data_IF_151344640549
#
_entry.id   IF_151344640549
#
_cell.length_a   1.000
_cell.length_b   1.000
_cell.length_c   1.000
_cell.angle_alpha   90.00
_cell.angle_beta   90.00
_cell.angle_gamma   90.00
#
_symmetry.space_group_name_H-M   'P 1'
#
loop_
_entity.id
_entity.type
_entity.pdbx_description
1 polymer ?
#
# COMPACT_ATOMS: atom_id res chain seq x y z
N UNK A 1 -22.58 -9.18 22.90
CA UNK A 1 -21.77 -8.38 23.16
C UNK A 1 -22.26 -6.96 22.47
N UNK A 2 -23.27 -6.10 22.95
CA UNK A 2 -23.60 -5.37 21.97
C UNK A 2 -23.07 -3.82 22.48
N UNK A 3 -22.28 -3.25 21.42
CA UNK A 3 -21.53 -2.41 20.94
C UNK A 3 -21.57 -1.00 22.13
N UNK A 4 -20.46 -0.75 22.70
CA UNK A 4 -20.69 0.69 23.96
C UNK A 4 -20.47 2.08 22.71
N UNK A 5 -20.26 1.93 21.65
CA UNK A 5 -19.99 2.51 20.62
C UNK A 5 -21.92 3.51 20.23
N UNK A 6 -22.90 3.25 21.05
CA UNK A 6 -23.77 3.92 20.99
C UNK A 6 -24.09 4.90 21.67
N UNK A 7 -23.31 5.10 22.64
CA UNK A 7 -23.23 6.00 23.76
C UNK A 7 -22.63 7.36 23.74
N UNK A 8 -21.55 7.37 22.51
CA UNK A 8 -20.91 8.58 22.02
C UNK A 8 -21.38 9.69 21.32
N UNK A 9 -21.69 10.98 21.93
CA UNK A 9 -21.76 11.78 21.40
C UNK A 9 -20.93 11.94 20.03
N UNK A 10 -21.76 12.41 18.55
CA UNK A 10 -21.25 12.54 18.11
C UNK A 10 -20.34 14.37 17.37
N UNK A 11 -19.49 14.39 17.45
CA UNK A 11 -18.39 15.83 17.60
C UNK A 11 -17.98 15.89 16.01
N UNK A 12 -18.41 16.70 15.34
CA UNK A 12 -17.25 16.79 14.24
C UNK A 12 -16.21 18.29 14.08
N UNK A 13 -15.24 18.02 13.89
CA UNK A 13 -14.05 18.76 13.69
C UNK A 13 -13.18 19.04 12.37
N UNK A 14 -13.37 20.44 11.99
CA UNK A 14 -13.00 20.59 10.78
C UNK A 14 -11.23 20.26 10.68
N UNK A 15 -10.63 19.98 10.08
CA UNK A 15 -9.31 20.15 9.95
C UNK A 15 -8.71 20.66 8.22
N UNK A 16 -7.48 21.29 8.70
CA UNK A 16 -7.12 22.22 7.73
C UNK A 16 -5.81 21.04 6.74
N UNK A 17 -5.82 20.71 5.31
CA UNK A 17 -4.92 20.27 4.84
C UNK A 17 -4.00 21.08 4.21
N UNK A 18 -2.60 20.68 4.68
CA UNK A 18 -1.34 21.51 3.42
C UNK A 18 -1.14 21.59 2.49
N UNK A 19 -0.96 20.61 2.06
CA UNK A 19 -0.90 20.06 0.58
C UNK A 19 -1.63 19.16 0.44
N UNK A 20 -2.24 18.94 -1.42
CA UNK A 20 -2.22 17.78 -2.06
C UNK A 20 -1.60 17.21 -2.80
N UNK A 21 -1.77 15.81 -2.99
CA UNK A 21 -0.66 15.15 -4.34
C UNK A 21 -1.17 14.36 -5.00
N UNK A 22 -1.84 14.21 -6.24
CA UNK A 22 -2.39 13.31 -7.22
C UNK A 22 -0.93 12.34 -7.72
N UNK A 23 -1.51 11.36 -7.17
CA UNK A 23 0.01 10.23 -7.91
C UNK A 23 -0.32 10.21 -9.45
N UNK A 24 1.09 10.19 -10.27
CA UNK A 24 1.14 10.07 -11.61
C UNK A 24 1.98 8.80 -11.88
N UNK A 25 1.68 7.75 -12.40
CA UNK A 25 3.16 6.91 -13.14
C UNK A 25 2.72 6.79 -14.86
N UNK A 26 3.82 7.39 -15.21
CA UNK A 26 4.00 8.13 -16.49
C UNK A 26 2.62 9.15 -16.64
N UNK A 27 1.34 8.67 -17.68
CA UNK A 27 0.43 9.69 -18.20
C UNK A 27 -0.68 9.01 -16.84
N UNK A 28 -0.67 7.89 -16.48
CA UNK A 28 -1.85 7.67 -15.52
C UNK A 28 -1.67 7.64 -13.94
N UNK A 29 -2.85 8.18 -13.61
CA UNK A 29 -3.05 8.09 -12.28
C UNK A 29 -2.96 6.80 -11.44
N UNK A 30 -2.20 7.14 -10.34
CA UNK A 30 -2.07 5.63 -9.07
C UNK A 30 -3.14 5.78 -8.52
N UNK A 31 -4.25 5.19 -8.45
CA UNK A 31 -5.60 5.09 -7.47
C UNK A 31 -5.38 4.02 -6.73
N UNK A 32 -6.34 4.12 -5.55
CA UNK A 32 -6.40 3.08 -4.48
C UNK A 32 -5.31 3.10 -3.47
N UNK A 33 -4.97 4.18 -3.23
CA UNK A 33 -3.69 3.91 -2.41
C UNK A 33 -4.14 4.32 -0.99
N UNK A 34 -3.99 3.31 -0.44
CA UNK A 34 -4.44 3.22 0.87
C UNK A 34 -3.53 2.84 2.47
N UNK A 35 -3.46 1.90 2.95
CA UNK A 35 -2.03 1.78 3.83
C UNK A 35 -0.55 2.93 3.35
N UNK A 36 0.16 3.31 4.03
CA UNK A 36 1.23 4.53 4.18
C UNK A 36 1.65 4.26 4.88
N UNK A 37 3.42 4.62 4.92
CA UNK A 37 4.68 3.86 5.23
C UNK A 37 5.74 5.09 5.19
N UNK A 38 6.21 6.52 6.22
CA UNK A 38 7.45 7.26 5.88
C UNK A 38 8.22 6.66 6.22
N UNK A 39 9.25 6.07 5.05
CA UNK A 39 10.48 5.45 4.98
C UNK A 39 12.18 6.29 4.52
N UNK A 40 12.22 6.81 5.40
CA UNK A 40 13.88 7.42 5.08
C UNK A 40 13.42 8.12 3.79
N UNK A 41 12.68 9.30 4.21
CA UNK A 41 12.60 10.35 3.33
C UNK A 41 11.77 10.38 2.47
N UNK A 42 11.15 9.12 2.32
CA UNK A 42 9.66 8.52 0.89
C UNK A 42 8.74 8.27 1.85
N UNK A 43 7.06 8.40 1.29
CA UNK A 43 6.22 7.55 1.04
C UNK A 43 5.88 6.33 0.82
N UNK A 44 5.70 5.28 1.52
CA UNK A 44 5.36 4.34 0.36
C UNK A 44 4.23 3.65 0.88
N UNK A 45 3.17 3.26 -0.30
CA UNK A 45 2.00 3.16 -0.30
C UNK A 45 1.39 1.70 -0.98
N UNK A 46 0.46 1.16 -0.50
CA UNK A 46 0.09 -0.28 -0.87
C UNK A 46 -0.86 0.40 -1.75
N UNK A 47 -1.06 -0.30 -3.09
CA UNK A 47 -2.00 0.15 -4.52
C UNK A 47 -3.07 -1.18 -3.85
N UNK A 48 -4.03 -0.86 -3.14
CA UNK A 48 -5.33 -1.80 -2.80
C UNK A 48 -5.92 -2.28 -4.10
N UNK A 49 -5.83 -3.67 -3.45
CA UNK A 49 -6.79 -4.67 -4.66
C UNK A 49 -5.09 -5.55 -5.32
N UNK A 50 -3.84 -4.93 -5.06
CA UNK A 50 -3.10 -5.48 -5.91
C UNK A 50 -1.78 -5.80 -4.45
N UNK A 51 -0.76 -6.55 -5.46
CA UNK A 51 0.56 -7.23 -4.69
C UNK A 51 1.73 -5.89 -4.66
N UNK A 52 1.01 -4.63 -5.70
CA UNK A 52 2.42 -3.18 -5.18
C UNK A 52 2.47 -2.49 -4.37
N UNK A 53 4.01 -2.09 -3.81
CA UNK A 53 3.86 -0.80 -3.42
C UNK A 53 4.82 0.49 -4.07
N UNK A 54 4.02 1.28 -3.85
CA UNK A 54 4.35 2.26 -4.80
C UNK A 54 5.00 3.35 -3.68
N UNK A 55 6.35 3.50 -4.47
CA UNK A 55 7.36 4.79 -3.32
C UNK A 55 7.09 6.11 -3.98
N UNK A 56 6.94 7.38 -3.44
CA UNK A 56 6.30 8.17 -3.23
C UNK A 56 7.15 9.44 -2.98
N UNK A 57 7.84 10.49 -3.52
CA UNK A 57 8.54 11.43 -2.87
C UNK A 57 7.77 12.28 -2.33
N UNK A 58 8.28 12.61 -0.55
CA UNK A 58 7.09 13.24 0.23
C UNK A 58 6.87 14.61 -0.37
N UNK A 59 7.98 15.48 -1.43
CA UNK A 59 8.34 17.03 -1.79
C UNK A 59 7.27 17.31 -2.73
N UNK A 60 6.86 16.18 -3.88
CA UNK A 60 6.02 16.32 -4.93
C UNK A 60 5.49 15.47 -5.57
N UNK A 61 5.37 14.54 -4.74
CA UNK A 61 4.39 13.39 -5.15
C UNK A 61 4.67 12.79 -6.51
N UNK A 62 5.89 12.78 -7.18
CA UNK A 62 6.35 11.66 -7.89
C UNK A 62 6.87 10.37 -7.55
N UNK A 63 6.77 9.48 -8.26
CA UNK A 63 6.67 8.04 -7.93
C UNK A 63 8.48 8.17 -8.27
N UNK A 64 9.04 7.00 -7.28
CA UNK A 64 9.96 7.04 -7.31
C UNK A 64 10.60 5.44 -7.29
N UNK A 65 9.80 4.84 -7.48
CA UNK A 65 9.99 3.35 -7.86
C UNK A 65 8.70 2.46 -7.27
N UNK A 66 8.94 1.12 -7.61
CA UNK A 66 7.62 0.54 -7.25
C UNK A 66 8.57 -0.77 -6.79
N UNK A 67 7.82 -1.44 -5.80
CA UNK A 67 8.06 -2.73 -5.30
C UNK A 67 7.30 -3.82 -5.71
N UNK A 68 7.57 -4.93 -6.02
CA UNK A 68 6.44 -5.98 -6.77
C UNK A 68 6.47 -6.91 -5.30
N UNK A 69 5.34 -7.47 -4.54
CA UNK A 69 5.49 -8.62 -3.90
C UNK A 69 4.28 -10.25 -4.37
N UNK A 70 5.13 -10.55 -5.46
CA UNK A 70 4.89 -11.74 -5.90
C UNK A 70 4.53 -12.99 -5.04
N UNK A 71 5.85 -13.05 -4.29
CA UNK A 71 6.08 -14.16 -3.52
C UNK A 71 5.12 -14.57 -2.27
N UNK A 72 4.33 -13.43 -1.82
CA UNK A 72 3.52 -13.21 -0.72
C UNK A 72 2.21 -14.47 -1.09
N UNK A 73 2.32 -14.42 -2.48
CA UNK A 73 1.06 -15.25 -2.99
C UNK A 73 1.22 -16.72 -3.06
N UNK A 74 2.21 -17.54 -3.11
CA UNK A 74 2.32 -18.92 -3.06
C UNK A 74 2.17 -19.35 -1.21
N UNK A 75 2.10 -18.75 -0.58
CA UNK A 75 1.62 -19.25 0.75
C UNK A 75 0.38 -18.94 1.56
N UNK A 76 -0.39 -17.93 0.27
CA UNK A 76 -1.50 -17.70 0.63
C UNK A 76 -2.90 -18.18 -0.32
N UNK A 77 -2.99 -19.19 -0.77
CA UNK A 77 -3.12 -19.46 -2.08
C UNK A 77 -4.94 -20.17 -1.39
N UNK A 78 -4.26 -20.14 -0.07
CA UNK A 78 -6.15 -20.77 0.86
C UNK A 78 -6.80 -19.17 0.95
N UNK A 79 -6.42 -18.22 1.31
CA UNK A 79 -6.84 -16.61 1.54
C UNK A 79 -7.26 -16.08 0.41
N UNK A 80 -6.85 -16.15 -1.00
CA UNK A 80 -7.10 -15.64 -2.27
C UNK A 80 -8.68 -15.84 -2.12
N UNK A 81 -9.04 -16.60 -2.10
CA UNK A 81 -10.64 -16.91 -1.97
C UNK A 81 -11.52 -15.98 -0.91
N UNK A 82 -10.77 -15.07 -0.58
CA UNK A 82 -11.36 -14.30 0.24
C UNK A 82 -11.40 -12.68 0.19
N UNK A 83 -12.16 -11.93 -0.85
CA UNK A 83 -11.61 -10.70 -1.15
C UNK A 83 -11.20 -9.71 -0.11
N UNK A 84 -10.97 -10.08 0.87
CA UNK A 84 -10.42 -9.35 1.58
C UNK A 84 -9.10 -8.96 2.04
N UNK A 85 -7.89 -9.93 1.36
CA UNK A 85 -6.92 -9.90 2.05
C UNK A 85 -6.04 -9.01 1.19
N UNK A 86 -6.08 -7.90 0.43
CA UNK A 86 -5.59 -7.25 -0.31
C UNK A 86 -5.18 -5.82 0.57
N UNK A 87 -5.44 -5.66 1.44
CA UNK A 87 -4.79 -4.80 2.75
C UNK A 87 -3.57 -5.16 2.96
N UNK A 88 -2.30 -4.46 2.75
CA UNK A 88 -1.00 -4.56 3.33
C UNK A 88 -0.54 -3.48 4.66
N UNK A 89 -0.71 -4.29 5.42
CA UNK A 89 0.08 -2.76 6.51
C UNK A 89 1.76 -3.12 6.55
N UNK A 90 2.37 -2.13 6.36
CA UNK A 90 3.71 -1.77 6.57
C UNK A 90 4.13 -0.82 7.47
N UNK A 91 5.40 -1.28 8.28
CA UNK A 91 6.00 -0.24 9.29
C UNK A 91 7.09 -0.62 8.70
N UNK A 92 8.04 0.78 9.38
CA UNK A 92 9.44 0.99 9.31
C UNK A 92 9.93 0.77 10.80
N UNK A 93 11.18 0.10 11.02
CA UNK A 93 12.23 0.12 12.30
C UNK A 93 13.37 0.95 11.86
N UNK A 94 13.56 2.43 12.23
CA UNK A 94 13.86 3.34 11.93
C UNK A 94 15.49 2.83 12.11
N UNK A 95 15.29 2.48 13.62
CA UNK A 95 16.64 2.48 14.04
C UNK A 95 17.55 1.01 13.81
N UNK A 96 17.00 -0.02 13.38
CA UNK A 96 17.70 -1.15 13.07
C UNK A 96 17.56 -1.52 11.09
N UNK A 97 16.80 -0.12 10.73
CA UNK A 97 16.81 -0.58 9.56
C UNK A 97 15.91 -1.51 8.55
N UNK A 98 15.11 -1.64 9.54
CA UNK A 98 13.91 -3.16 9.01
C UNK A 98 12.31 -2.38 8.69
N UNK A 99 12.00 -3.08 7.40
CA UNK A 99 10.80 -2.69 6.98
C UNK A 99 9.94 -4.20 7.47
N UNK A 100 8.68 -4.04 8.11
CA UNK A 100 7.85 -4.94 8.60
C UNK A 100 6.54 -5.61 7.25
N UNK A 101 6.11 -6.46 6.81
CA UNK A 101 4.84 -6.58 6.49
C UNK A 101 3.57 -7.75 6.73
N UNK A 102 2.77 -7.16 6.68
CA UNK A 102 1.42 -8.01 7.29
C UNK A 102 0.36 -7.97 6.24
N UNK A 103 -1.15 -8.23 6.89
CA UNK A 103 -2.15 -7.99 6.40
C UNK A 103 -3.25 -8.61 7.26
N UNK A 104 -3.86 -7.95 6.17
CA UNK A 104 -5.91 -8.44 6.92
C UNK A 104 -6.07 -9.83 7.08
N UNK A 105 -5.86 -10.35 7.98
CA UNK A 105 -6.13 -11.98 8.58
C UNK A 105 -5.05 -12.66 7.88
N UNK A 106 -4.18 -12.00 7.78
CA UNK A 106 -2.39 -13.12 7.51
C UNK A 106 -1.66 -13.72 8.84
N UNK A 107 -1.50 -14.90 8.93
CA UNK A 107 -1.03 -15.20 9.77
C UNK A 107 0.21 -15.38 10.29
N UNK A 108 0.91 -14.45 10.07
CA UNK A 108 2.42 -14.06 9.81
C UNK A 108 2.74 -12.27 9.29
N UNK A 109 3.83 -12.04 10.36
CA UNK A 109 3.92 -10.71 10.36
C UNK A 109 5.54 -11.12 9.19
N UNK A 110 5.56 -10.55 8.40
CA UNK A 110 6.73 -10.87 7.26
C UNK A 110 8.18 -9.63 8.01
N UNK A 111 8.87 -9.67 8.43
CA UNK A 111 10.29 -9.07 7.65
C UNK A 111 11.08 -8.73 6.39
N UNK A 112 10.80 -7.94 5.42
CA UNK A 112 11.27 -7.40 4.28
C UNK A 112 12.46 -7.18 4.01
N UNK A 113 13.01 -7.30 3.07
CA UNK A 113 14.17 -6.65 1.93
C UNK A 113 14.06 -6.43 0.94
N UNK A 114 14.10 -4.79 0.09
CA UNK A 114 13.87 -4.57 -1.16
C UNK A 114 15.06 -4.68 -1.63
N UNK A 115 15.29 -5.26 -2.92
CA UNK A 115 16.49 -5.72 -3.51
C UNK A 115 16.18 -5.16 -4.81
N UNK A 116 16.72 -4.46 -5.58
CA UNK A 116 16.63 -4.13 -7.07
C UNK A 116 16.47 -4.90 -7.96
N UNK A 117 15.82 -5.10 -8.87
CA UNK A 117 15.07 -6.11 -9.89
C UNK A 117 16.79 -6.25 -10.78
N UNK A 118 17.39 -7.36 -10.95
CA UNK A 118 18.53 -7.47 -11.61
C UNK A 118 18.29 -8.23 -13.38
N UNK A 119 16.59 -8.59 -13.50
CA UNK A 119 16.50 -8.92 -14.79
C UNK A 119 15.68 -8.14 -15.42
N UNK A 120 15.73 -7.78 -17.12
CA UNK A 120 15.08 -7.32 -17.95
C UNK A 120 13.50 -7.33 -17.33
N UNK A 121 13.01 -6.28 -16.99
CA UNK A 121 11.17 -6.81 -17.20
C UNK A 121 10.24 -6.33 -18.32
N UNK A 122 9.39 -6.30 -18.79
CA UNK A 122 8.80 -6.57 -20.00
C UNK A 122 7.94 -5.14 -20.05
N UNK A 123 7.98 -4.37 -20.90
CA UNK A 123 7.61 -3.07 -20.95
C UNK A 123 5.63 -3.30 -20.61
N UNK A 124 5.13 -2.67 -19.68
CA UNK A 124 4.10 -2.10 -19.61
C UNK A 124 3.36 -2.86 -18.43
N UNK A 125 4.39 -3.39 -17.71
CA UNK A 125 4.23 -4.80 -16.41
C UNK A 125 3.46 -4.10 -15.54
N UNK A 126 4.14 -2.48 -15.40
CA UNK A 126 3.47 -2.45 -13.87
C UNK A 126 1.98 -1.37 -14.26
N UNK A 127 2.17 -1.11 -15.41
CA UNK A 127 0.78 -0.78 -15.71
C UNK A 127 -0.60 -1.51 -15.86
N UNK A 128 0.11 -2.66 -15.98
CA UNK A 128 -0.95 -3.85 -15.70
C UNK A 128 -0.98 -4.68 -14.23
N UNK A 129 -0.17 -4.65 -13.63
CA UNK A 129 0.19 -5.45 -12.15
C UNK A 129 -0.48 -4.67 -11.25
N UNK A 130 -0.25 -2.97 -11.70
CA UNK A 130 0.05 -2.16 -10.02
C UNK A 130 -1.11 -1.19 -10.21
N UNK A 131 -1.81 -0.63 -11.75
CA UNK A 131 -2.53 0.44 -12.20
C UNK A 131 -3.91 -0.02 -12.37
N UNK A 132 -4.64 -0.21 -11.32
CA UNK A 132 -6.15 -0.80 -11.76
C UNK A 132 -7.16 0.60 -11.47
N UNK A 133 -7.81 0.43 -12.02
CA UNK A 133 -9.59 1.25 -12.20
C UNK A 133 -9.52 1.53 -10.53
N UNK A 134 -9.83 2.88 -10.71
CA UNK A 134 -10.38 3.51 -9.01
C UNK A 134 -11.62 2.24 -8.50
N UNK A 135 -11.10 1.69 -7.40
CA UNK A 135 -12.35 0.53 -6.75
C UNK A 135 -13.55 1.37 -6.10
N UNK A 136 -14.38 0.97 -6.54
CA UNK A 136 -16.18 1.00 -6.09
C UNK A 136 -16.15 0.40 -4.69
N UNK A 137 -16.68 0.90 -4.27
CA UNK A 137 -17.51 0.66 -2.79
C UNK A 137 -18.93 0.20 -3.00
N UNK A 138 -19.34 -0.34 -3.33
CA UNK A 138 -20.79 -0.49 -3.98
C UNK A 138 -21.33 -1.70 -2.57
#
# INVERSE_FOLDING_TARGET
MVGVWQLMEKSSLEVMAVQHHTIYYKDQQVYNLNELEYIDGEVWANVFTTHCIVRISRNDGRVLGWILLPNLTHDFFFLVYIQTNYLVLMTWDHQQKRIFVTGKLWPKLYEIKVVPINKPIDEGIIEQLCLHQPFKFT
#
